data_IF_644684539408
#
_entry.id   IF_644684539408
#
_cell.length_a   1.000
_cell.length_b   1.000
_cell.length_c   1.000
_cell.angle_alpha   90.00
_cell.angle_beta   90.00
_cell.angle_gamma   90.00
#
_symmetry.space_group_name_H-M   'P 1'
#
loop_
_entity.id
_entity.type
_entity.pdbx_description
1 polymer ?
#
# COMPACT_ATOMS: atom_id res chain seq x y z
N UNK A 1 -14.19 -18.09 -27.57
CA UNK A 1 -14.33 -17.61 -26.22
C UNK A 1 -14.61 -16.46 -25.97
N UNK A 2 -15.60 -16.07 -25.01
CA UNK A 2 -15.82 -14.70 -24.80
C UNK A 2 -14.78 -14.15 -24.10
N UNK A 3 -14.22 -12.85 -24.50
CA UNK A 3 -13.26 -12.05 -23.77
C UNK A 3 -14.33 -11.00 -23.19
N UNK A 4 -13.62 -10.83 -21.61
CA UNK A 4 -13.87 -9.60 -21.36
C UNK A 4 -13.50 -8.67 -21.43
N UNK A 5 -14.16 -6.99 -21.49
CA UNK A 5 -13.67 -5.56 -21.62
C UNK A 5 -13.38 -5.59 -20.21
N UNK A 6 -11.78 -4.63 -20.41
CA UNK A 6 -11.71 -4.52 -19.16
C UNK A 6 -10.31 -5.15 -18.37
N UNK A 7 -9.95 -5.24 -17.49
CA UNK A 7 -8.80 -6.15 -17.06
C UNK A 7 -9.60 -7.05 -16.18
N UNK A 8 -8.90 -8.25 -16.22
CA UNK A 8 -9.62 -9.23 -15.73
C UNK A 8 -8.89 -10.09 -14.55
N UNK A 9 -9.35 -10.85 -13.68
CA UNK A 9 -8.95 -10.96 -12.09
C UNK A 9 -7.15 -10.85 -12.37
N UNK A 10 -6.66 -11.81 -12.89
CA UNK A 10 -5.30 -12.01 -13.56
C UNK A 10 -4.23 -11.04 -13.64
N UNK A 11 -4.72 -10.20 -14.46
CA UNK A 11 -4.57 -8.70 -14.43
C UNK A 11 -4.66 -7.99 -13.92
N UNK A 12 -5.24 -7.37 -12.91
CA UNK A 12 -5.45 -6.68 -11.63
C UNK A 12 -4.50 -7.42 -10.95
N UNK A 13 -4.01 -8.11 -10.58
CA UNK A 13 -3.47 -8.85 -9.52
C UNK A 13 -1.86 -8.86 -10.17
N UNK A 14 -1.60 -9.10 -11.35
CA UNK A 14 -0.51 -8.58 -12.18
C UNK A 14 -0.25 -7.09 -11.19
N UNK A 15 -1.18 -6.13 -12.07
CA UNK A 15 -0.66 -4.92 -12.11
C UNK A 15 -0.43 -4.27 -10.22
N UNK A 16 -1.32 -5.15 -9.70
CA UNK A 16 -0.98 -4.61 -8.34
C UNK A 16 0.19 -5.43 -7.52
N UNK A 17 0.74 -6.31 -8.19
CA UNK A 17 2.40 -6.78 -7.64
C UNK A 17 3.33 -5.90 -8.90
N UNK A 18 3.14 -4.78 -9.82
CA UNK A 18 4.03 -4.38 -10.59
C UNK A 18 3.91 -2.91 -9.49
N UNK A 19 2.88 -2.61 -9.15
CA UNK A 19 3.27 -1.76 -7.74
C UNK A 19 3.53 -1.31 -6.80
N UNK A 20 3.63 -2.87 -6.53
CA UNK A 20 3.86 -3.21 -4.69
C UNK A 20 5.56 -3.45 -5.36
N UNK A 21 6.10 -3.60 -6.23
CA UNK A 21 7.22 -3.52 -6.29
C UNK A 21 7.91 -2.76 -6.64
N UNK A 22 7.45 -1.43 -7.37
CA UNK A 22 8.01 -0.48 -7.40
C UNK A 22 7.90 0.72 -6.03
N UNK A 23 6.89 -0.03 -5.25
CA UNK A 23 6.89 0.69 -3.78
C UNK A 23 7.85 0.46 -3.25
N UNK A 24 8.40 -0.95 -3.42
CA UNK A 24 9.41 -1.43 -2.33
C UNK A 24 10.61 -0.99 -2.58
N UNK A 25 10.81 -0.50 -3.73
CA UNK A 25 12.03 -0.77 -4.53
C UNK A 25 12.47 1.22 -3.94
N UNK A 26 11.47 1.71 -4.00
CA UNK A 26 11.16 3.14 -3.75
C UNK A 26 11.85 3.14 -2.12
N UNK A 27 10.90 2.72 -1.62
CA UNK A 27 11.24 2.62 0.14
C UNK A 27 12.57 2.06 0.26
N UNK A 28 12.95 0.85 -0.32
CA UNK A 28 14.69 0.44 0.09
C UNK A 28 15.40 1.71 -0.34
N UNK A 29 15.44 2.72 -1.42
CA UNK A 29 15.94 3.48 -2.04
C UNK A 29 16.02 4.48 -1.05
N UNK A 30 15.37 4.73 -0.08
CA UNK A 30 14.90 5.78 0.81
C UNK A 30 15.64 5.61 2.09
N UNK A 31 16.29 4.03 2.39
CA UNK A 31 16.71 3.14 3.40
C UNK A 31 15.67 3.10 4.19
N UNK A 32 14.73 2.40 4.05
CA UNK A 32 13.36 1.78 4.52
C UNK A 32 14.08 -0.03 4.39
N UNK A 33 14.06 -0.78 5.04
CA UNK A 33 13.61 -2.27 5.35
C UNK A 33 12.49 -2.33 5.19
N UNK A 34 12.56 -3.83 3.65
CA UNK A 34 10.47 -4.22 3.48
C UNK A 34 10.94 -5.20 4.61
N UNK A 35 9.62 -5.16 5.66
CA UNK A 35 9.53 -5.90 7.01
C UNK A 35 8.62 -7.01 6.21
N UNK A 36 7.01 -6.62 5.56
CA UNK A 36 6.36 -7.94 5.08
C UNK A 36 5.66 -7.31 4.42
N UNK A 37 5.60 -8.27 3.40
CA UNK A 37 4.13 -8.01 2.13
C UNK A 37 3.01 -8.60 2.26
N UNK A 38 1.80 -7.71 2.29
CA UNK A 38 0.77 -8.07 2.07
C UNK A 38 0.25 -8.99 3.51
N UNK A 39 0.88 -8.51 4.74
CA UNK A 39 0.66 -8.38 5.91
C UNK A 39 -1.23 -9.10 5.53
N UNK A 40 -1.84 -10.12 6.10
CA UNK A 40 -3.31 -10.39 6.53
C UNK A 40 -3.21 -11.14 7.64
N UNK A 41 -4.11 -10.32 8.27
CA UNK A 41 -5.41 -10.78 9.69
C UNK A 41 -6.59 -10.57 9.43
N UNK A 42 -7.12 -11.78 10.13
CA UNK A 42 -8.70 -11.48 10.07
C UNK A 42 -9.46 -10.00 10.33
N UNK A 43 -10.19 -10.08 8.93
CA UNK A 43 -10.79 -8.28 8.86
C UNK A 43 -9.84 -7.44 8.52
N UNK A 44 -8.49 -7.35 7.38
CA UNK A 44 -7.93 -6.28 7.12
C UNK A 44 -6.50 -6.79 6.44
N UNK A 45 -5.68 -6.21 5.73
CA UNK A 45 -4.77 -6.32 5.09
C UNK A 45 -3.77 -4.75 4.96
N UNK A 46 -2.66 -5.06 5.06
CA UNK A 46 -1.65 -4.23 4.86
C UNK A 46 -0.78 -4.64 3.55
N UNK A 47 -0.51 -3.69 2.82
CA UNK A 47 0.37 -3.83 1.57
C UNK A 47 1.63 -4.42 1.33
N UNK A 48 1.90 -3.02 2.58
CA UNK A 48 3.79 -3.19 2.73
C UNK A 48 4.20 -2.84 4.04
N UNK A 49 4.71 -3.36 4.80
CA UNK A 49 4.86 -3.00 6.19
C UNK A 49 6.41 -2.17 5.83
N UNK A 50 7.20 -1.37 5.93
CA UNK A 50 8.68 -0.82 5.84
C UNK A 50 9.01 -0.53 7.46
N UNK A 51 10.91 -0.40 7.57
CA UNK A 51 10.95 0.13 8.81
C UNK A 51 12.06 0.79 8.40
N UNK A 52 12.56 1.88 9.06
CA UNK A 52 13.82 2.91 8.98
C UNK A 52 14.00 3.35 10.05
N UNK A 53 14.77 3.17 10.98
CA UNK A 53 14.95 4.22 12.73
C UNK A 53 14.18 3.34 13.09
N UNK A 54 13.39 4.02 14.15
CA UNK A 54 12.37 3.78 14.57
C UNK A 54 11.13 3.83 14.56
N UNK A 55 10.63 4.22 13.16
CA UNK A 55 10.24 4.20 12.08
C UNK A 55 9.39 3.20 11.69
N UNK A 56 8.14 2.57 11.63
CA UNK A 56 7.18 1.41 10.93
C UNK A 56 5.79 2.09 10.20
N UNK A 57 6.20 2.21 9.11
CA UNK A 57 5.65 2.52 8.23
C UNK A 57 4.43 1.42 6.85
N UNK A 58 3.42 1.72 7.31
CA UNK A 58 2.18 1.03 7.54
C UNK A 58 1.49 1.56 5.59
N UNK A 59 1.80 0.92 4.51
CA UNK A 59 1.94 1.22 3.58
C UNK A 59 0.41 0.70 2.62
N UNK A 60 -0.02 1.81 2.32
CA UNK A 60 -1.25 1.38 1.48
C UNK A 60 -1.09 1.50 -0.31
N UNK A 61 -1.29 0.36 -1.30
CA UNK A 61 -0.74 1.16 -2.16
C UNK A 61 -2.02 0.90 -3.30
N UNK A 62 -2.07 1.79 -3.88
CA UNK A 62 -2.54 1.63 -5.00
C UNK A 62 -2.55 2.28 -6.28
N UNK A 63 -2.95 0.85 -7.23
CA UNK A 63 -2.00 1.06 -8.28
C UNK A 63 -3.26 1.14 -9.36
N UNK A 64 -3.34 2.49 -10.29
CA UNK A 64 -4.04 2.19 -11.67
C UNK A 64 -3.76 2.33 -12.78
N UNK A 65 -4.47 2.21 -13.87
CA UNK A 65 -3.49 2.14 -15.09
C UNK A 65 -3.82 3.23 -15.55
N UNK A 66 -3.24 4.01 -16.35
CA UNK A 66 -3.02 5.34 -16.98
C UNK A 66 -4.73 5.67 -18.03
N UNK A 67 -5.00 6.60 -18.07
CA UNK A 67 -6.15 7.07 -18.47
C UNK A 67 -7.82 6.37 -17.93
N UNK A 68 -7.41 5.66 -16.62
CA UNK A 68 -8.60 4.98 -16.16
C UNK A 68 -9.49 5.57 -15.14
N UNK A 69 -10.62 5.58 -15.42
CA UNK A 69 -11.49 6.57 -14.56
C UNK A 69 -11.22 6.88 -13.01
N UNK A 70 -10.98 6.23 -12.31
CA UNK A 70 -10.75 5.96 -11.14
C UNK A 70 -9.03 6.25 -10.77
N UNK A 71 -8.92 7.54 -9.76
CA UNK A 71 -7.67 8.25 -9.78
C UNK A 71 -6.65 7.21 -8.73
N UNK A 72 -5.15 6.96 -8.92
CA UNK A 72 -4.62 5.57 -8.48
C UNK A 72 -4.48 7.02 -6.68
N UNK A 73 -4.49 8.39 -6.80
CA UNK A 73 -4.43 9.51 -5.81
C UNK A 73 -5.78 9.77 -4.86
N UNK A 74 -6.57 9.00 -5.26
CA UNK A 74 -7.90 8.78 -4.78
C UNK A 74 -7.64 8.61 -3.05
N UNK A 75 -8.28 9.09 -2.10
CA UNK A 75 -8.18 9.43 -0.94
C UNK A 75 -8.80 7.79 0.06
N UNK A 76 -8.20 6.87 0.72
CA UNK A 76 -8.83 5.89 1.05
C UNK A 76 -9.73 5.85 1.79
N UNK A 77 -10.62 5.87 1.74
CA UNK A 77 -11.90 5.53 2.73
C UNK A 77 -11.99 5.30 3.87
N UNK A 78 -12.65 6.26 5.16
CA UNK A 78 -12.52 6.25 6.26
C UNK A 78 -13.07 4.57 7.28
N UNK A 79 -13.33 3.46 6.08
CA UNK A 79 -13.75 2.13 6.76
C UNK A 79 -12.45 1.47 6.31
N UNK A 80 -11.89 2.09 5.28
CA UNK A 80 -10.68 1.13 5.29
C UNK A 80 -9.48 1.44 5.71
N UNK A 81 -9.36 2.63 6.42
CA UNK A 81 -8.36 3.69 7.20
C UNK A 81 -8.65 2.43 8.71
N UNK A 82 -9.57 2.56 8.91
CA UNK A 82 -9.88 1.81 10.44
C UNK A 82 -9.33 0.49 10.36
N UNK A 83 -9.48 -0.45 9.20
CA UNK A 83 -9.45 -1.52 8.92
C UNK A 83 -7.35 -2.12 9.04
N UNK A 84 -7.12 -0.84 8.28
CA UNK A 84 -5.66 -0.83 8.00
C UNK A 84 -5.19 -0.59 9.44
N UNK A 85 -5.69 0.51 10.48
CA UNK A 85 -5.19 0.68 11.88
C UNK A 85 -5.00 -0.41 12.85
N UNK A 86 -6.52 -1.47 12.47
CA UNK A 86 -6.95 -2.46 13.70
C UNK A 86 -5.56 -3.20 13.20
N UNK A 87 -5.31 -3.29 11.84
CA UNK A 87 -4.27 -4.67 11.20
C UNK A 87 -3.13 -4.00 11.69
N UNK A 88 -2.45 -2.92 12.22
CA UNK A 88 -1.31 -2.53 12.17
C UNK A 88 -1.29 -2.49 13.98
N UNK A 89 -2.51 -2.46 13.99
CA UNK A 89 -2.23 -3.01 15.87
C UNK A 89 -1.94 -4.43 15.86
N UNK A 90 -2.52 -5.28 15.28
CA UNK A 90 -2.04 -6.79 15.37
C UNK A 90 -0.56 -7.06 15.41
N UNK A 91 -0.39 -6.40 13.96
CA UNK A 91 0.96 -6.59 13.89
C UNK A 91 1.99 -5.96 14.88
N UNK A 92 1.71 -4.86 15.59
CA UNK A 92 2.23 -4.50 16.84
C UNK A 92 2.84 -5.14 17.99
N UNK A 93 1.22 -5.95 17.99
CA UNK A 93 1.60 -6.74 19.62
C UNK A 93 2.37 -7.35 19.90
N UNK A 94 3.35 -7.47 18.94
CA UNK A 94 4.33 -8.55 19.57
C UNK A 94 6.08 -7.55 19.32
N UNK A 95 5.35 -6.40 19.19
CA UNK A 95 6.64 -5.53 19.25
C UNK A 95 7.15 -4.47 21.08
N UNK A 96 8.04 -5.13 21.24
CA UNK A 96 8.01 -4.22 22.78
C UNK A 96 9.03 -3.04 22.78
N UNK A 97 9.65 -2.85 21.88
CA UNK A 97 10.55 -1.80 21.69
C UNK A 97 9.69 -0.39 21.54
N UNK A 98 9.38 0.76 21.44
CA UNK A 98 9.15 2.00 21.24
C UNK A 98 9.16 2.39 20.09
N UNK A 99 7.63 1.77 19.35
CA UNK A 99 8.51 2.45 17.77
C UNK A 99 7.22 3.40 17.47
N UNK A 100 7.31 4.25 16.79
CA UNK A 100 6.69 5.15 15.62
C UNK A 100 5.97 4.71 13.99
N UNK A 101 4.97 4.66 14.26
CA UNK A 101 3.91 3.43 13.42
C UNK A 101 3.29 5.19 12.50
N UNK A 102 3.32 5.01 11.59
CA UNK A 102 3.10 5.83 10.22
C UNK A 102 2.06 5.26 9.27
N UNK A 103 1.38 5.92 8.69
CA UNK A 103 0.19 5.41 7.40
C UNK A 103 0.38 6.04 6.48
N UNK A 104 0.78 5.69 5.25
CA UNK A 104 1.41 6.03 3.64
C UNK A 104 0.52 5.29 3.28
N UNK A 105 0.77 6.15 1.88
CA UNK A 105 -0.09 5.66 0.83
C UNK A 105 0.52 5.96 -0.33
N UNK A 106 0.57 5.39 -1.06
CA UNK A 106 1.49 5.01 -2.09
C UNK A 106 0.76 5.18 -3.67
N UNK A 107 0.70 5.84 -4.45
CA UNK A 107 -0.07 6.09 -5.66
C UNK A 107 0.76 5.63 -7.03
N UNK A 108 0.47 4.71 -8.04
CA UNK A 108 1.32 3.99 -8.85
C UNK A 108 0.29 4.04 -10.22
N UNK A 109 1.08 4.82 -10.89
CA UNK A 109 0.02 4.89 -12.46
C UNK A 109 0.83 3.99 -13.29
N UNK A 110 0.73 3.23 -13.84
CA UNK A 110 0.59 2.19 -15.14
C UNK A 110 0.56 2.84 -16.13
N UNK A 111 1.20 2.57 -17.32
CA UNK A 111 1.10 2.72 -19.02
C UNK A 111 1.95 1.24 -19.61
N UNK A 112 0.70 0.57 -20.16
CA UNK A 112 1.49 -0.67 -20.45
C UNK A 112 1.90 -1.76 -20.25
N UNK A 113 1.33 -1.76 -18.72
CA UNK A 113 2.27 -2.66 -17.67
C UNK A 113 3.47 -1.77 -17.04
N UNK A 114 3.94 -0.73 -17.37
CA UNK A 114 5.38 0.07 -16.60
C UNK A 114 4.82 1.29 -15.92
N UNK A 115 5.65 1.76 -15.15
CA UNK A 115 5.09 2.33 -14.15
C UNK A 115 5.50 3.61 -14.82
N UNK A 116 4.61 4.44 -14.90
CA UNK A 116 4.33 5.97 -15.14
C UNK A 116 4.76 6.80 -13.96
N UNK A 117 4.39 6.71 -13.25
CA UNK A 117 4.34 7.78 -12.38
C UNK A 117 3.90 6.91 -10.83
N UNK A 118 4.80 7.51 -9.84
CA UNK A 118 4.63 7.08 -8.37
C UNK A 118 4.55 8.09 -7.62
N UNK A 119 3.83 8.32 -6.70
CA UNK A 119 3.81 9.14 -5.60
C UNK A 119 3.58 8.52 -4.42
N UNK A 120 4.39 9.26 -3.05
CA UNK A 120 4.32 8.42 -2.35
C UNK A 120 3.81 9.86 -1.28
N UNK A 121 3.05 9.62 -0.10
CA UNK A 121 2.05 10.08 0.69
C UNK A 121 2.62 9.80 1.98
N UNK A 122 3.53 10.71 2.61
CA UNK A 122 4.07 10.58 3.97
C UNK A 122 2.84 10.48 4.92
N UNK A 123 2.45 9.65 6.23
CA UNK A 123 1.61 10.44 6.84
C UNK A 123 0.35 11.08 6.69
N UNK A 124 -0.13 10.24 5.32
CA UNK A 124 -1.57 10.12 4.91
C UNK A 124 -2.87 10.00 5.55
N UNK A 125 -2.74 9.55 6.56
CA UNK A 125 -3.99 9.36 8.13
C UNK A 125 -3.62 9.01 9.21
N UNK A 126 -4.15 9.09 10.28
CA UNK A 126 -3.01 8.69 11.24
C UNK A 126 -4.55 7.45 12.54
N UNK A 127 -3.66 7.11 13.43
CA UNK A 127 -4.23 6.04 14.35
C UNK A 127 -5.66 6.76 15.30
N UNK A 128 -5.24 8.28 15.52
CA UNK A 128 -6.67 9.06 16.01
C UNK A 128 -7.68 9.02 15.26
N UNK A 129 -7.52 8.28 14.04
CA UNK A 129 -9.23 8.82 13.58
C UNK A 129 -9.84 7.83 14.06
N UNK A 130 -11.35 8.60 14.09
CA UNK A 130 -12.41 8.28 14.33
C UNK A 130 -14.00 7.69 13.55
#
# INVERSE_FOLDING_TARGET
>A
MQRKTGIDHTQRRKAGNIGEDAVCGFLARHGYEIIKRNFTVRGGEIDIIAEKADIIAFVEVKTREHGSLTSAEEAVDPVKQRHIVQTAQAFCKGILEPVCCRFDVAAVELENGRVKKLRYYVNAFDASMK
#
